data_IF_825826724175
#
_entry.id   IF_825826724175
#
_cell.length_a   1.000
_cell.length_b   1.000
_cell.length_c   1.000
_cell.angle_alpha   90.00
_cell.angle_beta   90.00
_cell.angle_gamma   90.00
#
_symmetry.space_group_name_H-M   'P 1'
#
loop_
_entity.id
_entity.type
_entity.pdbx_description
1 polymer ?
#
# COMPACT_ATOMS: atom_id res chain seq x y z
N UNK A 1 -30.38 -20.80 -49.42
CA UNK A 1 -29.41 -20.40 -48.27
C UNK A 1 -28.89 -19.21 -49.14
N UNK A 2 -29.08 -17.81 -48.35
CA UNK A 2 -28.69 -16.58 -48.76
C UNK A 2 -26.96 -15.72 -48.02
N UNK A 3 -26.34 -15.36 -49.11
CA UNK A 3 -25.23 -14.64 -48.52
C UNK A 3 -25.17 -13.61 -47.38
N UNK A 4 -26.62 -13.66 -46.54
CA UNK A 4 -27.24 -12.82 -45.55
C UNK A 4 -26.49 -13.30 -44.65
N UNK A 5 -27.14 -15.19 -44.00
CA UNK A 5 -27.35 -15.91 -43.33
C UNK A 5 -25.41 -16.12 -43.01
N UNK A 6 -24.92 -15.88 -43.97
CA UNK A 6 -23.46 -16.46 -43.40
C UNK A 6 -22.80 -16.02 -42.66
N UNK A 7 -23.21 -13.96 -43.16
CA UNK A 7 -22.63 -12.60 -42.32
C UNK A 7 -23.06 -12.92 -40.91
N UNK A 8 -23.99 -12.79 -40.40
CA UNK A 8 -24.14 -13.39 -39.37
C UNK A 8 -23.97 -14.02 -38.39
N UNK A 9 -23.67 -15.27 -38.86
CA UNK A 9 -23.30 -15.69 -37.89
C UNK A 9 -21.90 -15.87 -37.95
N UNK A 10 -21.13 -15.61 -38.74
CA UNK A 10 -19.41 -14.59 -38.31
C UNK A 10 -19.26 -13.65 -37.75
N UNK A 11 -19.81 -12.63 -37.89
CA UNK A 11 -20.07 -11.62 -36.62
C UNK A 11 -20.48 -12.10 -35.23
N UNK A 12 -21.47 -13.02 -35.44
CA UNK A 12 -21.81 -13.58 -33.75
C UNK A 12 -20.72 -14.45 -33.19
N UNK A 13 -19.89 -15.32 -34.12
CA UNK A 13 -18.77 -16.05 -34.08
C UNK A 13 -17.14 -15.12 -33.14
N UNK A 14 -17.09 -14.10 -33.72
CA UNK A 14 -16.24 -13.01 -33.66
C UNK A 14 -16.37 -12.26 -32.71
N UNK A 15 -17.78 -12.12 -32.30
CA UNK A 15 -18.15 -11.48 -30.95
C UNK A 15 -18.05 -12.60 -29.20
N UNK A 16 -18.47 -13.75 -29.89
CA UNK A 16 -18.30 -14.91 -28.75
C UNK A 16 -16.72 -14.87 -28.24
N UNK A 17 -15.87 -15.10 -29.75
CA UNK A 17 -14.10 -15.30 -29.37
C UNK A 17 -13.93 -13.88 -28.69
N UNK A 18 -14.13 -12.96 -28.62
CA UNK A 18 -13.71 -11.29 -28.06
C UNK A 18 -13.99 -11.40 -26.46
N UNK A 19 -15.40 -12.43 -26.28
CA UNK A 19 -15.50 -12.14 -24.55
C UNK A 19 -14.88 -13.26 -24.31
N UNK A 20 -14.56 -14.11 -24.94
CA UNK A 20 -13.72 -15.63 -24.27
C UNK A 20 -12.41 -14.77 -23.79
N UNK A 21 -11.23 -13.79 -24.54
CA UNK A 21 -10.06 -13.52 -24.40
C UNK A 21 -10.23 -12.09 -23.30
N UNK A 22 -11.15 -12.15 -22.93
CA UNK A 22 -11.07 -10.96 -21.36
C UNK A 22 -10.88 -11.95 -19.99
N UNK A 23 -11.52 -13.05 -19.93
CA UNK A 23 -11.69 -13.95 -18.91
C UNK A 23 -10.85 -14.53 -18.54
N UNK A 24 -9.50 -14.16 -19.12
CA UNK A 24 -8.38 -14.84 -19.09
C UNK A 24 -6.99 -13.86 -18.78
N UNK A 25 -6.92 -12.65 -18.37
CA UNK A 25 -6.39 -11.93 -17.74
C UNK A 25 -5.81 -12.62 -16.54
N UNK A 26 -5.04 -13.02 -16.55
CA UNK A 26 -4.13 -13.08 -14.97
C UNK A 26 -4.53 -11.91 -13.74
N UNK A 27 -5.40 -12.22 -12.72
CA UNK A 27 -4.85 -11.37 -11.74
C UNK A 27 -3.48 -10.84 -11.41
N UNK A 28 -3.38 -9.91 -11.73
CA UNK A 28 -1.65 -9.55 -11.39
C UNK A 28 -1.56 -9.13 -9.61
N UNK A 29 -0.66 -10.18 -9.64
CA UNK A 29 -0.19 -10.46 -8.11
C UNK A 29 -0.31 -9.14 -8.17
N UNK A 30 -0.84 -8.21 -6.74
CA UNK A 30 -0.05 -6.47 -6.63
C UNK A 30 1.19 -6.82 -5.81
N UNK A 31 2.25 -6.45 -6.68
CA UNK A 31 3.54 -5.66 -6.16
C UNK A 31 3.40 -5.23 -4.60
N UNK A 32 4.59 -5.99 -3.59
CA UNK A 32 4.17 -5.21 -3.07
C UNK A 32 4.65 -3.54 -2.87
N UNK A 33 3.85 -2.64 -1.98
CA UNK A 33 3.86 -1.11 -1.82
C UNK A 33 4.88 -0.58 -1.31
N UNK A 34 5.62 0.41 -1.86
CA UNK A 34 6.55 0.44 -1.43
C UNK A 34 5.59 2.27 -0.44
N UNK A 35 5.90 2.51 1.09
CA UNK A 35 5.43 4.20 0.94
C UNK A 35 6.34 4.79 1.82
N UNK A 36 6.89 5.84 1.38
CA UNK A 36 7.87 6.71 2.48
C UNK A 36 7.21 7.90 3.15
N UNK A 37 7.84 7.89 4.09
CA UNK A 37 7.02 8.91 5.09
C UNK A 37 8.86 9.48 5.83
N UNK A 38 8.65 10.71 5.59
CA UNK A 38 9.62 11.98 5.64
C UNK A 38 9.07 13.24 6.84
N UNK A 39 9.82 13.25 7.72
CA UNK A 39 10.16 14.67 8.90
C UNK A 39 11.26 15.12 8.27
N UNK A 40 11.97 15.91 9.20
CA UNK A 40 12.80 16.85 8.77
C UNK A 40 14.14 16.36 8.81
N UNK A 41 14.53 15.32 9.64
CA UNK A 41 15.39 14.86 9.65
C UNK A 41 15.22 12.94 9.60
N UNK A 42 14.40 12.54 10.33
CA UNK A 42 14.30 11.13 9.95
C UNK A 42 13.43 10.76 8.51
N UNK A 43 13.92 9.88 8.19
CA UNK A 43 12.99 8.76 6.98
C UNK A 43 12.33 7.87 7.19
N UNK A 44 11.61 7.21 6.88
CA UNK A 44 10.80 5.70 6.86
C UNK A 44 10.43 5.80 5.61
N UNK A 45 11.58 4.18 4.74
CA UNK A 45 10.57 4.20 4.06
C UNK A 45 10.36 2.20 3.98
N UNK A 46 8.88 1.83 3.91
CA UNK A 46 8.06 0.93 4.25
C UNK A 46 7.33 0.26 3.11
N UNK A 47 7.49 -1.38 3.04
CA UNK A 47 7.53 -2.04 1.90
C UNK A 47 6.69 -3.09 2.61
N UNK A 48 5.32 -3.40 2.06
CA UNK A 48 4.28 -3.96 2.81
C UNK A 48 3.25 -4.29 1.21
N UNK A 49 2.80 -5.85 1.27
CA UNK A 49 1.91 -5.94 0.57
C UNK A 49 0.46 -6.25 1.89
N UNK A 50 0.01 -4.72 1.35
CA UNK A 50 -1.40 -4.34 1.80
C UNK A 50 -2.81 -5.08 1.68
N UNK A 51 -2.93 -5.40 0.52
CA UNK A 51 -4.17 -6.40 0.52
C UNK A 51 -3.86 -7.82 1.26
N UNK A 52 -2.41 -8.20 0.71
CA UNK A 52 -2.37 -9.25 1.52
C UNK A 52 -2.86 -9.26 3.14
N UNK A 53 -2.33 -8.35 3.62
CA UNK A 53 -2.78 -7.89 4.99
C UNK A 53 -3.82 -7.58 5.38
N UNK A 54 -5.00 -6.90 4.80
CA UNK A 54 -6.38 -6.89 4.20
C UNK A 54 -6.93 -8.34 4.41
N UNK A 55 -6.42 -8.77 3.27
CA UNK A 55 -7.28 -10.13 3.52
C UNK A 55 -6.68 -11.40 4.43
N UNK A 56 -5.69 -11.07 5.44
CA UNK A 56 -4.93 -12.19 6.08
C UNK A 56 -5.73 -12.87 6.82
N UNK A 57 -5.76 -14.28 6.50
CA UNK A 57 -6.28 -15.22 7.51
C UNK A 57 -5.83 -16.33 8.59
N UNK A 58 -5.91 -16.89 9.19
CA UNK A 58 -5.24 -17.13 11.01
C UNK A 58 -4.03 -17.99 10.42
N UNK A 59 -3.63 -18.71 9.12
CA UNK A 59 -2.28 -19.12 8.69
C UNK A 59 -1.53 -18.42 7.95
N UNK A 60 -2.06 -16.97 7.93
CA UNK A 60 -1.31 -16.23 6.64
C UNK A 60 -0.27 -15.16 7.29
N UNK A 61 0.92 -14.87 7.15
CA UNK A 61 1.79 -13.69 7.58
C UNK A 61 2.26 -12.80 6.23
N UNK A 62 1.98 -11.65 7.06
CA UNK A 62 2.33 -10.32 6.30
C UNK A 62 3.90 -10.20 6.87
N UNK A 63 4.67 -10.10 5.94
CA UNK A 63 6.34 -9.43 5.91
C UNK A 63 6.01 -8.31 5.72
N UNK A 64 6.60 -7.23 5.99
CA UNK A 64 6.67 -5.72 6.54
C UNK A 64 8.68 -5.30 6.36
N UNK A 65 8.95 -5.00 5.54
CA UNK A 65 10.27 -4.21 5.54
C UNK A 65 10.29 -2.48 5.36
N UNK A 66 11.23 -2.30 7.00
CA UNK A 66 11.37 -1.37 6.78
C UNK A 66 12.76 -0.68 6.77
N UNK A 67 13.20 0.51 5.68
CA UNK A 67 14.28 0.84 6.28
C UNK A 67 14.71 2.42 7.22
N UNK A 68 15.01 2.72 8.04
CA UNK A 68 14.77 3.95 8.97
C UNK A 68 15.97 4.43 8.73
N UNK A 69 16.05 5.87 8.57
CA UNK A 69 17.16 6.55 8.13
C UNK A 69 17.08 8.05 9.15
N UNK A 70 18.47 8.43 9.34
CA UNK A 70 18.28 10.03 9.77
C UNK A 70 19.45 10.92 9.14
N UNK A 71 19.09 12.15 8.75
CA UNK A 71 20.07 13.25 8.23
C UNK A 71 19.92 14.57 8.85
N UNK A 72 20.34 14.43 10.22
CA UNK A 72 20.46 15.47 10.81
C UNK A 72 21.85 16.30 11.10
N UNK A 73 21.79 17.45 10.96
CA UNK A 73 23.70 17.96 11.31
C UNK A 73 24.30 17.48 12.30
N UNK A 74 23.33 16.88 13.56
CA UNK A 74 24.64 16.83 14.85
C UNK A 74 24.14 15.62 15.04
N UNK A 75 25.08 14.73 15.39
CA UNK A 75 25.05 13.02 15.74
C UNK A 75 23.62 13.04 17.10
N UNK A 76 22.84 12.07 16.94
CA UNK A 76 21.83 11.88 17.97
C UNK A 76 21.24 10.14 18.30
N UNK A 77 20.28 10.04 18.27
CA UNK A 77 19.47 8.50 18.27
C UNK A 77 18.30 8.73 18.14
N UNK A 78 18.05 8.15 17.34
CA UNK A 78 16.07 7.76 16.70
C UNK A 78 15.61 6.79 17.09
N UNK A 79 14.73 6.58 18.35
CA UNK A 79 14.09 5.45 18.76
C UNK A 79 13.33 4.80 17.96
N UNK A 80 12.91 3.57 17.57
CA UNK A 80 11.87 2.78 17.12
C UNK A 80 11.28 2.18 17.61
N UNK A 81 9.36 2.60 17.63
CA UNK A 81 8.78 1.60 18.56
C UNK A 81 7.44 1.05 17.40
N UNK A 82 7.21 0.10 18.28
CA UNK A 82 5.31 -0.55 17.78
C UNK A 82 4.35 -0.20 18.63
N UNK A 83 3.35 0.28 18.04
CA UNK A 83 2.21 0.83 18.87
C UNK A 83 1.09 -0.24 17.73
N UNK A 84 0.06 -1.35 18.47
CA UNK A 84 -1.37 -1.43 17.98
C UNK A 84 -2.52 -1.07 18.48
N UNK A 85 -3.31 -0.76 17.66
CA UNK A 85 -5.09 -0.58 17.83
C UNK A 85 -5.77 -1.49 17.30
N UNK A 86 -6.75 -1.92 17.89
CA UNK A 86 -7.99 -3.01 17.32
C UNK A 86 -8.48 -4.61 18.28
N UNK A 87 -8.75 -5.01 17.89
CA UNK A 87 -9.74 -6.54 18.27
C UNK A 87 -9.14 -7.52 18.06
N UNK A 88 -8.41 -7.89 16.61
CA UNK A 88 -7.98 -9.24 16.19
C UNK A 88 -6.40 -9.11 16.66
N UNK A 89 -6.12 -10.47 17.76
CA UNK A 89 -4.93 -10.49 18.60
C UNK A 89 -3.58 -11.08 17.01
N UNK A 90 -2.70 -10.17 17.37
CA UNK A 90 -1.92 -10.56 16.46
C UNK A 90 -0.80 -10.96 16.96
N UNK A 91 0.68 -11.20 16.67
CA UNK A 91 1.99 -11.87 17.16
C UNK A 91 2.92 -11.61 15.92
N UNK A 92 4.22 -10.59 16.26
CA UNK A 92 5.06 -10.18 15.61
C UNK A 92 6.34 -10.97 15.85
N UNK A 93 7.32 -11.41 14.87
CA UNK A 93 8.66 -11.68 14.95
C UNK A 93 9.01 -10.27 14.37
N UNK A 94 10.05 -9.59 15.00
CA UNK A 94 10.82 -8.30 14.70
C UNK A 94 12.43 -8.42 14.97
N UNK A 95 12.87 -8.67 13.65
CA UNK A 95 14.11 -8.65 13.33
C UNK A 95 15.03 -7.24 12.54
N UNK A 96 16.10 -7.07 13.10
CA UNK A 96 16.98 -5.88 12.63
C UNK A 96 17.90 -6.48 11.80
N UNK A 97 18.36 -6.19 10.67
CA UNK A 97 19.93 -6.62 9.95
C UNK A 97 20.47 -5.23 9.77
N UNK A 98 21.76 -5.34 9.69
CA UNK A 98 22.71 -4.38 9.77
C UNK A 98 22.60 -3.58 8.24
N UNK A 99 21.83 -4.43 7.16
CA UNK A 99 22.42 -3.76 5.77
C UNK A 99 20.45 -4.42 5.11
N UNK A 100 20.61 -3.86 4.13
CA UNK A 100 19.12 -3.76 3.36
C UNK A 100 18.78 -5.20 3.40
N UNK A 101 17.69 -6.11 3.49
CA UNK A 101 17.46 -7.60 3.06
C UNK A 101 17.16 -7.66 2.01
N UNK A 102 17.90 -8.90 1.78
CA UNK A 102 17.80 -9.95 0.09
C UNK A 102 16.82 -10.92 0.37
N UNK A 103 15.92 -10.40 -0.11
CA UNK A 103 14.48 -11.52 0.04
C UNK A 103 14.57 -11.73 1.48
N UNK A 104 14.10 -13.28 1.83
CA UNK A 104 14.16 -13.60 3.07
C UNK A 104 15.11 -13.47 4.40
N UNK A 105 16.50 -13.28 3.34
CA UNK A 105 18.08 -13.39 3.87
C UNK A 105 18.31 -11.92 4.25
N UNK A 106 19.07 -12.18 5.35
CA UNK A 106 20.00 -10.86 5.67
C UNK A 106 21.00 -11.38 5.93
N UNK A 107 22.09 -11.11 4.98
CA UNK A 107 23.59 -11.58 4.66
C UNK A 107 24.41 -10.83 6.08
N UNK A 108 24.20 -10.05 6.26
CA UNK A 108 24.94 -9.76 7.96
C UNK A 108 24.51 -10.08 8.63
N UNK A 109 23.47 -11.00 8.83
CA UNK A 109 23.06 -11.71 9.88
C UNK A 109 22.00 -11.14 11.17
N UNK A 110 21.11 -11.57 11.07
CA UNK A 110 19.58 -10.57 11.79
C UNK A 110 19.45 -10.87 13.25
N UNK A 111 19.75 -10.00 13.75
CA UNK A 111 19.34 -9.68 15.59
C UNK A 111 17.96 -10.01 15.27
N UNK A 112 17.86 -10.98 16.17
CA UNK A 112 16.12 -10.97 16.33
C UNK A 112 16.10 -10.32 18.08
N UNK A 113 14.94 -9.06 17.51
CA UNK A 113 14.62 -8.32 18.58
C UNK A 113 13.32 -8.45 19.77
N UNK A 114 12.32 -9.17 19.16
CA UNK A 114 11.32 -9.90 19.57
C UNK A 114 11.10 -11.11 18.88
N UNK A 115 10.03 -12.06 19.80
CA UNK A 115 9.83 -13.46 18.75
C UNK A 115 7.99 -13.79 19.23
N UNK A 116 7.32 -14.40 18.44
CA UNK A 116 5.77 -14.27 18.69
C UNK A 116 5.61 -13.36 19.44
N UNK A 117 5.71 -11.95 19.41
CA UNK A 117 5.52 -10.93 20.60
C UNK A 117 3.89 -10.71 20.27
N UNK A 118 2.89 -10.77 21.38
CA UNK A 118 2.07 -10.46 21.07
C UNK A 118 1.52 -8.99 21.44
N UNK A 119 1.27 -8.13 20.42
CA UNK A 119 1.87 -6.52 20.51
C UNK A 119 0.58 -6.09 21.56
N UNK A 120 0.54 -5.19 22.37
CA UNK A 120 -0.57 -4.67 23.28
C UNK A 120 -1.02 -3.81 22.30
N UNK A 121 -2.43 -3.95 22.58
CA UNK A 121 -3.18 -2.91 21.66
C UNK A 121 -3.94 -2.01 22.01
N UNK A 122 -3.40 -1.06 23.07
CA UNK A 122 -3.80 -0.03 23.99
C UNK A 122 -3.33 1.37 23.15
N UNK A 123 -2.41 1.30 21.91
CA UNK A 123 -2.07 2.06 21.32
C UNK A 123 -0.85 2.92 21.82
N UNK A 124 -0.55 2.51 23.06
CA UNK A 124 0.85 2.66 23.35
C UNK A 124 2.22 2.03 22.54
N UNK A 125 3.36 2.93 22.43
CA UNK A 125 4.55 2.66 21.50
C UNK A 125 5.23 1.50 22.82
N UNK A 126 5.76 0.71 21.93
CA UNK A 126 6.42 -0.43 23.03
C UNK A 126 7.72 0.04 22.11
N UNK A 127 9.00 0.41 22.78
CA UNK A 127 10.68 0.40 22.45
C UNK A 127 10.25 -1.24 21.98
N UNK A 128 11.43 -0.93 20.60
CA UNK A 128 12.42 -2.19 19.83
C UNK A 128 13.59 -1.85 20.06
N UNK A 129 14.21 -0.87 19.83
CA UNK A 129 15.32 -0.46 19.54
C UNK A 129 15.77 0.90 19.19
N UNK A 130 17.07 1.57 19.75
CA UNK A 130 17.29 2.76 19.26
C UNK A 130 18.39 2.78 18.23
N UNK A 131 18.67 4.07 17.32
CA UNK A 131 19.55 3.43 16.28
C UNK A 131 20.43 5.22 16.24
N UNK A 132 21.80 5.08 15.76
CA UNK A 132 22.58 6.02 15.43
C UNK A 132 21.54 6.96 14.33
N UNK A 133 21.77 8.39 14.54
CA UNK A 133 21.69 9.21 13.19
C UNK A 133 22.61 8.70 12.04
N UNK A 134 23.31 8.65 12.44
CA UNK A 134 24.74 8.19 11.39
C UNK A 134 24.62 6.97 10.96
N UNK A 135 23.53 5.87 11.17
CA UNK A 135 23.54 4.61 11.30
C UNK A 135 21.57 4.25 9.79
N UNK A 136 21.65 3.17 9.29
CA UNK A 136 20.53 2.28 8.74
C UNK A 136 20.59 2.02 8.82
N UNK A 137 18.87 1.36 9.77
CA UNK A 137 18.68 0.46 10.14
C UNK A 137 17.35 -0.41 9.04
N UNK A 138 17.82 -1.56 9.19
CA UNK A 138 16.82 -2.38 8.44
C UNK A 138 15.95 -3.17 9.25
N UNK A 139 14.67 -2.80 9.52
CA UNK A 139 13.61 -3.64 10.43
C UNK A 139 13.07 -4.35 9.50
N UNK A 140 12.58 -5.96 9.91
CA UNK A 140 11.49 -6.90 9.41
C UNK A 140 10.88 -6.89 10.75
N UNK A 141 9.58 -7.04 10.16
CA UNK A 141 8.14 -7.25 10.90
C UNK A 141 7.83 -8.68 10.07
N UNK A 142 7.37 -9.77 10.78
CA UNK A 142 6.53 -11.07 10.29
C UNK A 142 5.31 -11.25 11.24
N UNK A 143 4.02 -10.02 10.62
CA UNK A 143 2.88 -10.20 11.34
C UNK A 143 2.21 -11.43 11.24
N UNK A 144 1.30 -12.01 12.10
CA UNK A 144 0.83 -13.12 12.04
C UNK A 144 -0.58 -12.67 13.13
N UNK A 145 -1.83 -13.31 12.78
CA UNK A 145 -3.12 -13.50 13.75
C UNK A 145 -2.91 -13.97 14.47
N UNK A 146 -2.74 -14.25 15.92
CA UNK A 146 -2.94 -15.18 16.94
C UNK A 146 -4.72 -15.77 17.11
N UNK A 147 -4.08 -17.21 17.23
CA UNK A 147 -5.38 -17.91 17.24
C UNK A 147 -6.10 -18.19 15.88
N UNK A 148 -6.64 -19.53 15.84
CA UNK A 148 -7.25 -20.14 14.61
C UNK A 148 -8.56 -19.23 14.11
N UNK A 149 -9.23 -18.16 14.86
CA UNK A 149 -10.22 -17.10 13.85
C UNK A 149 -10.42 -16.36 15.00
N UNK A 150 -9.53 -14.90 14.81
CA UNK A 150 -9.65 -13.60 15.16
C UNK A 150 -10.99 -13.26 14.36
N UNK A 151 -11.87 -12.69 15.24
CA UNK A 151 -12.42 -11.62 14.33
C UNK A 151 -12.50 -10.35 14.80
N UNK A 152 -12.33 -9.18 13.61
CA UNK A 152 -11.86 -8.09 13.88
C UNK A 152 -10.51 -7.10 13.53
N UNK A 153 -10.12 -6.53 13.62
CA UNK A 153 -8.84 -5.84 12.79
C UNK A 153 -8.16 -5.18 13.86
N UNK A 154 -6.83 -5.09 13.49
CA UNK A 154 -5.87 -4.39 14.15
C UNK A 154 -4.89 -3.78 13.54
N UNK A 155 -4.68 -2.54 13.80
CA UNK A 155 -4.10 -1.38 13.07
C UNK A 155 -2.46 -1.63 13.95
N UNK A 156 -1.51 -2.19 13.04
CA UNK A 156 0.10 -1.69 13.65
C UNK A 156 0.58 -0.94 13.02
N UNK A 157 1.61 0.15 13.92
CA UNK A 157 2.20 1.47 13.45
C UNK A 157 3.39 1.34 14.05
N UNK A 158 4.77 1.51 12.86
CA UNK A 158 5.53 1.62 13.03
C UNK A 158 6.21 2.95 13.57
N UNK A 159 6.89 3.46 14.76
CA UNK A 159 7.30 4.63 15.43
C UNK A 159 8.56 5.12 14.97
N UNK A 160 8.98 6.55 14.37
CA UNK A 160 11.11 6.86 14.44
C UNK A 160 10.61 8.14 15.04
N UNK A 161 11.00 8.26 16.31
CA UNK A 161 10.91 9.03 17.28
C UNK A 161 12.31 9.69 17.61
N UNK A 162 13.18 10.73 17.31
CA UNK A 162 13.90 11.37 17.09
C UNK A 162 14.45 12.70 16.73
N UNK A 163 15.84 13.55 17.26
CA UNK A 163 15.94 14.59 16.11
C UNK A 163 14.92 15.62 16.28
N UNK A 164 13.89 15.72 16.94
CA UNK A 164 13.06 16.69 16.55
C UNK A 164 11.87 16.21 15.80
N UNK A 165 12.12 14.69 15.37
CA UNK A 165 11.03 14.43 14.64
C UNK A 165 10.29 13.12 15.22
N UNK A 166 8.79 13.19 14.64
CA UNK A 166 7.96 11.78 15.27
C UNK A 166 6.88 11.68 14.31
N UNK A 167 7.53 10.93 13.32
CA UNK A 167 6.77 9.76 12.76
C UNK A 167 6.59 8.35 12.64
N UNK A 168 5.25 7.66 11.55
CA UNK A 168 4.66 7.08 11.97
C UNK A 168 4.23 6.07 10.41
N UNK A 169 4.27 5.20 10.26
CA UNK A 169 4.21 4.28 9.27
C UNK A 169 3.19 3.12 9.90
N UNK A 170 1.98 3.00 8.60
CA UNK A 170 1.61 1.31 8.79
C UNK A 170 0.71 0.97 7.94
N UNK A 171 -0.73 0.16 7.51
CA UNK A 171 -1.51 0.31 6.88
C UNK A 171 -2.58 1.08 6.94
N UNK A 172 -2.90 1.83 6.05
CA UNK A 172 -3.69 2.86 5.81
C UNK A 172 -3.47 3.76 5.93
N UNK A 173 -2.04 3.80 6.27
CA UNK A 173 -1.58 5.39 7.07
C UNK A 173 -1.42 6.52 5.55
N UNK A 174 -2.19 6.64 4.61
CA UNK A 174 -2.55 7.91 3.71
C UNK A 174 -3.18 8.78 4.10
N UNK A 175 -2.36 9.67 4.65
CA UNK A 175 -2.38 11.12 4.81
C UNK A 175 -1.14 11.86 4.01
N UNK A 176 -1.02 12.47 2.94
CA UNK A 176 -0.22 13.32 2.60
C UNK A 176 0.00 14.27 4.13
N UNK A 177 1.46 14.48 4.17
CA UNK A 177 1.15 16.02 5.06
C UNK A 177 0.98 17.27 4.16
N UNK A 178 0.39 17.85 4.26
CA UNK A 178 -0.07 19.03 4.28
C UNK A 178 0.51 20.02 3.68
N UNK A 179 1.32 20.35 2.23
CA UNK A 179 1.76 21.42 1.46
C UNK A 179 2.28 20.83 0.25
N UNK A 180 1.51 21.15 -0.60
CA UNK A 180 1.51 21.65 -1.72
C UNK A 180 0.44 21.76 -2.73
N UNK A 181 0.61 22.61 -3.51
CA UNK A 181 -0.26 23.47 -4.49
C UNK A 181 -0.84 22.70 -5.60
N UNK A 182 -2.04 22.38 -5.48
CA UNK A 182 -2.82 21.36 -6.87
C UNK A 182 -2.34 22.74 -7.83
N UNK A 183 -2.03 21.79 -9.19
CA UNK A 183 -1.75 23.23 -10.43
C UNK A 183 -3.23 23.12 -10.42
N UNK A 184 -3.70 24.44 -10.66
CA UNK A 184 -5.08 24.48 -11.16
C UNK A 184 -5.27 23.93 -12.73
N UNK A 185 -4.43 24.11 -13.41
CA UNK A 185 -4.84 23.49 -14.93
C UNK A 185 -5.71 22.31 -15.38
N UNK A 186 -5.63 21.29 -14.20
CA UNK A 186 -6.00 20.13 -14.05
C UNK A 186 -7.68 19.82 -14.30
N UNK A 187 -8.00 21.11 -13.45
CA UNK A 187 -9.83 21.02 -13.36
C UNK A 187 -10.29 21.17 -14.55
N UNK A 188 -9.36 22.55 -15.09
CA UNK A 188 -9.97 22.95 -16.40
C UNK A 188 -10.20 22.05 -17.71
N UNK A 189 -9.21 20.85 -17.54
CA UNK A 189 -9.24 20.27 -19.04
C UNK A 189 -10.19 19.36 -18.65
N UNK A 190 -10.71 18.74 -17.49
CA UNK A 190 -12.04 17.61 -17.14
C UNK A 190 -13.05 19.13 -17.62
N UNK A 191 -13.31 19.90 -17.26
CA UNK A 191 -14.46 20.49 -17.71
C UNK A 191 -14.64 21.00 -19.26
N UNK A 192 -13.68 20.97 -20.00
CA UNK A 192 -13.92 21.57 -20.96
C UNK A 192 -14.51 20.02 -22.19
N UNK A 193 -13.80 18.61 -21.76
CA UNK A 193 -14.36 17.58 -21.94
C UNK A 193 -15.99 17.70 -21.74
N UNK A 194 -16.51 17.27 -20.57
CA UNK A 194 -17.80 17.43 -20.05
C UNK A 194 -18.86 18.22 -20.80
N UNK A 195 -18.31 19.39 -21.54
CA UNK A 195 -18.84 20.97 -22.47
C UNK A 195 -19.04 20.34 -23.48
N UNK A 196 -18.13 19.60 -23.87
CA UNK A 196 -17.98 18.90 -25.33
C UNK A 196 -18.88 18.04 -25.74
N UNK A 197 -18.82 16.92 -24.62
CA UNK A 197 -19.97 15.68 -24.80
C UNK A 197 -20.80 15.98 -24.42
N UNK A 198 -21.55 17.10 -23.69
CA UNK A 198 -22.87 18.19 -23.55
C UNK A 198 -23.56 18.74 -24.93
N UNK A 199 -22.46 19.28 -25.59
CA UNK A 199 -22.90 19.96 -27.26
C UNK A 199 -23.00 18.80 -28.41
N UNK A 200 -22.48 17.64 -28.31
CA UNK A 200 -22.49 16.68 -29.13
C UNK A 200 -23.67 16.26 -28.79
N UNK A 201 -23.70 15.37 -27.42
CA UNK A 201 -25.27 15.37 -27.40
C UNK A 201 -26.58 15.71 -27.83
N UNK A 202 -26.44 17.34 -27.43
CA UNK A 202 -27.48 18.24 -28.48
C UNK A 202 -27.48 18.27 -29.79
N UNK A 203 -26.76 18.39 -30.55
CA UNK A 203 -26.64 18.14 -32.21
C UNK A 203 -27.17 17.71 -32.41
N UNK A 204 -26.64 15.96 -31.80
CA UNK A 204 -26.77 14.62 -32.25
C UNK A 204 -28.52 14.48 -32.40
N UNK A 205 -29.57 14.71 -31.03
CA UNK A 205 -30.53 14.70 -30.74
C UNK A 205 -31.52 16.28 -31.97
N UNK A 206 -31.08 17.01 -32.29
CA UNK A 206 -31.54 18.00 -33.31
C UNK A 206 -31.68 17.18 -34.61
N UNK A 207 -30.74 16.74 -35.22
CA UNK A 207 -30.87 15.76 -36.34
C UNK A 207 -31.85 14.48 -36.56
N UNK A 208 -32.19 13.92 -35.53
CA UNK A 208 -32.84 13.23 -35.38
C UNK A 208 -34.65 13.89 -35.69
N UNK A 209 -34.75 14.91 -35.21
CA UNK A 209 -36.23 15.15 -35.34
C UNK A 209 -36.54 16.02 -36.63
N UNK A 210 -35.83 16.36 -37.90
CA UNK A 210 -35.81 16.53 -39.14
C UNK A 210 -36.60 16.28 -40.21
N UNK A 211 -36.70 14.24 -39.80
CA UNK A 211 -37.58 13.54 -41.01
C UNK A 211 -38.60 13.19 -40.50
N UNK A 212 -39.63 14.38 -40.68
CA UNK A 212 -41.00 13.80 -40.86
C UNK A 212 -42.33 14.17 -42.10
#
# INVERSE_FOLDING_TARGET
MSRRDRRARAALAALAGALLVIASAPAAAAAPATEIVQGRYVRIVSRADWDAAAAMGPEASVRWDLEISAAAPNPGTVRVGVSAIGDAPVTVDVRLCPVAWQGEDCVGGAQLLRRAWGVPRDGRTVELDAISSDDVAHVRLDVRLAGGRAAGATQIRVHADGLGDQIQTGPGAQLPATGGSFPLPAIVAGGALLVAAALLLVFARRRRGGDS
#
